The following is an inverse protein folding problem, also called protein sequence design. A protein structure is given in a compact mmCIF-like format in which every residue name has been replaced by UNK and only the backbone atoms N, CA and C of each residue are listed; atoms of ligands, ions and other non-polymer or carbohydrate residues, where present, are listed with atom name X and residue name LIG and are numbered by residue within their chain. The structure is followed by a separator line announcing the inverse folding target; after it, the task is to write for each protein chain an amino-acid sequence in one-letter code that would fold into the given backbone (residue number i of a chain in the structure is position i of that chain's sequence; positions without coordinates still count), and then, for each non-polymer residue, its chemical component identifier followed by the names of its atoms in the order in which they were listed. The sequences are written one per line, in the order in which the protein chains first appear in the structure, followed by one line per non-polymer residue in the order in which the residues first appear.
data_IF_336750588991
#
_entry.id   IF_336750588991
#
_cell.length_a   1.000
_cell.length_b   1.000
_cell.length_c   1.000
_cell.angle_alpha   90.00
_cell.angle_beta   90.00
_cell.angle_gamma   90.00
#
_symmetry.space_group_name_H-M   'P 1'
#
loop_
_entity.id
_entity.type
_entity.pdbx_description
1 polymer ?
#
# COMPACT_ATOMS: atom_id res chain seq x y z
N UNK A 1 -1.04 18.80 -0.77
CA UNK A 1 0.27 18.37 -0.15
C UNK A 1 1.57 18.14 -1.14
N UNK A 2 2.44 18.41 -2.28
CA UNK A 2 3.40 18.25 -2.88
C UNK A 2 4.02 17.27 -2.44
N UNK A 3 4.48 15.45 -3.41
CA UNK A 3 5.13 14.82 -2.82
C UNK A 3 6.50 14.75 -2.20
N UNK A 4 7.29 16.13 -2.84
CA UNK A 4 8.23 16.41 -2.10
C UNK A 4 8.49 17.40 -0.30
N UNK A 5 7.22 17.52 -0.58
CA UNK A 5 6.90 18.75 0.96
C UNK A 5 6.72 17.11 1.58
N UNK A 6 5.92 15.86 1.83
CA UNK A 6 6.30 15.12 2.55
C UNK A 6 6.75 14.00 2.75
N UNK A 7 7.96 14.08 1.65
CA UNK A 7 9.34 13.23 2.01
C UNK A 7 9.99 14.04 3.31
N UNK A 8 9.59 15.72 3.32
CA UNK A 8 11.13 16.59 3.91
C UNK A 8 9.82 15.94 5.40
N UNK A 9 8.57 15.99 5.44
CA UNK A 9 8.00 16.07 6.50
C UNK A 9 8.22 14.54 7.19
N UNK A 10 8.34 13.39 6.62
CA UNK A 10 8.55 12.14 7.05
C UNK A 10 10.06 11.80 7.19
N UNK A 11 10.80 12.53 7.19
CA UNK A 11 12.35 12.59 7.30
C UNK A 11 12.61 13.36 8.76
N UNK A 12 11.62 14.60 8.49
CA UNK A 12 11.80 15.56 9.80
C UNK A 12 11.77 14.79 11.35
N UNK A 13 10.42 14.02 10.80
CA UNK A 13 9.88 13.27 12.11
C UNK A 13 10.61 11.75 12.50
N UNK A 14 11.05 11.70 11.42
CA UNK A 14 12.15 10.34 11.75
C UNK A 14 13.68 11.09 12.33
N UNK A 15 14.19 11.89 12.32
CA UNK A 15 15.11 12.61 12.70
C UNK A 15 14.66 13.30 14.06
N UNK A 16 13.58 13.70 14.30
CA UNK A 16 12.66 14.44 15.47
C UNK A 16 13.31 12.67 16.56
N UNK A 17 12.56 11.52 16.19
CA UNK A 17 12.56 10.57 16.76
C UNK A 17 13.78 10.25 16.88
N UNK A 18 14.58 10.47 16.43
CA UNK A 18 15.94 10.13 16.00
C UNK A 18 16.76 10.61 17.61
N UNK A 19 16.32 12.22 17.89
CA UNK A 19 16.96 12.97 18.53
C UNK A 19 16.40 12.85 20.17
N UNK A 20 14.90 12.25 19.80
CA UNK A 20 14.32 12.02 20.97
C UNK A 20 14.38 10.58 21.65
N UNK A 21 15.51 10.02 20.79
CA UNK A 21 16.19 8.93 21.69
C UNK A 21 14.72 7.74 21.39
N UNK A 22 13.42 8.31 20.50
CA UNK A 22 12.34 7.11 20.75
C UNK A 22 11.94 5.79 19.47
N UNK A 23 13.53 6.08 18.63
CA UNK A 23 13.52 5.26 17.23
C UNK A 23 13.78 3.57 18.23
N UNK A 24 13.11 3.16 17.56
CA UNK A 24 13.59 1.48 17.63
C UNK A 24 15.34 0.91 17.18
N UNK A 25 15.81 0.17 18.04
CA UNK A 25 17.22 0.16 17.90
C UNK A 25 17.14 -0.06 16.10
N UNK A 26 15.87 -1.20 15.64
CA UNK A 26 16.64 -1.54 13.91
C UNK A 26 16.78 -0.22 13.11
N UNK A 27 15.90 0.91 13.57
CA UNK A 27 16.28 2.00 13.05
C UNK A 27 17.42 2.99 13.24
N UNK A 28 18.02 2.94 13.97
CA UNK A 28 19.02 3.61 15.09
C UNK A 28 20.05 3.40 14.18
N UNK A 29 20.95 2.02 13.92
CA UNK A 29 21.64 1.76 13.26
C UNK A 29 21.48 0.76 11.98
N UNK A 30 21.00 1.47 11.25
CA UNK A 30 19.62 0.39 9.80
C UNK A 30 21.08 -0.33 9.07
N UNK A 31 20.64 -2.18 9.11
CA UNK A 31 21.11 -2.80 8.05
C UNK A 31 19.96 -2.74 7.84
N UNK A 32 20.01 -3.95 6.30
CA UNK A 32 19.19 -4.63 5.08
C UNK A 32 18.76 -5.13 5.88
N UNK A 33 19.10 -6.58 7.32
CA UNK A 33 18.23 -7.45 7.85
C UNK A 33 17.11 -6.59 9.22
N UNK A 34 17.77 -5.46 9.52
CA UNK A 34 17.47 -5.07 10.41
C UNK A 34 16.12 -4.45 10.38
N UNK A 35 15.96 -3.69 8.88
CA UNK A 35 14.59 -3.17 8.50
C UNK A 35 14.26 -4.08 8.19
N UNK A 36 14.33 -5.67 7.22
CA UNK A 36 13.41 -6.29 7.03
C UNK A 36 12.40 -6.94 8.59
N UNK A 37 13.50 -7.28 9.43
CA UNK A 37 12.87 -7.79 10.51
C UNK A 37 12.09 -6.65 11.14
N UNK A 38 12.09 -5.40 11.24
CA UNK A 38 11.12 -4.20 11.36
C UNK A 38 9.98 -4.16 10.70
N UNK A 39 10.27 -4.59 9.42
CA UNK A 39 9.12 -4.88 8.85
C UNK A 39 7.97 -5.42 9.22
N UNK A 40 8.49 -6.84 9.59
CA UNK A 40 7.70 -8.27 10.22
C UNK A 40 6.99 -7.62 11.16
N UNK A 41 8.03 -7.27 12.21
CA UNK A 41 7.51 -7.00 13.48
C UNK A 41 6.04 -5.24 13.72
N UNK A 42 6.42 -4.32 12.59
CA UNK A 42 5.41 -3.60 12.14
C UNK A 42 4.23 -4.57 11.82
N UNK A 43 4.62 -5.22 10.46
CA UNK A 43 2.94 -5.43 9.78
C UNK A 43 2.53 -6.82 11.28
N UNK A 44 3.52 -7.48 11.93
CA UNK A 44 2.50 -8.23 13.42
C UNK A 44 2.28 -7.65 14.38
N UNK A 45 2.21 -6.36 14.88
CA UNK A 45 1.95 -5.55 15.75
C UNK A 45 0.96 -4.42 15.01
N UNK A 46 1.03 -3.68 14.29
CA UNK A 46 0.52 -2.89 13.66
C UNK A 46 0.24 -2.61 12.42
N UNK A 47 -0.53 -3.56 11.83
CA UNK A 47 -1.19 -4.01 10.28
C UNK A 47 -2.46 -3.19 9.98
N UNK A 48 -2.54 -2.37 9.38
CA UNK A 48 -3.56 -1.21 9.32
C UNK A 48 -3.76 -1.09 8.14
N UNK A 49 -5.46 -1.62 7.26
CA UNK A 49 -5.54 -1.87 6.22
C UNK A 49 -5.47 -0.80 4.83
N UNK A 50 -5.61 0.23 5.61
CA UNK A 50 -5.19 1.77 4.85
C UNK A 50 -3.56 1.71 4.18
N UNK A 51 -2.43 0.85 4.81
CA UNK A 51 -1.12 1.01 4.38
C UNK A 51 -1.27 -0.12 3.64
N UNK A 52 -2.58 -0.90 3.21
CA UNK A 52 -2.11 -2.00 2.09
C UNK A 52 -1.60 -1.60 0.47
N UNK A 53 -1.70 -0.62 0.32
CA UNK A 53 -1.36 0.05 -1.13
C UNK A 53 0.24 0.44 -0.77
N UNK A 54 0.87 0.88 0.12
CA UNK A 54 2.33 0.55 0.67
C UNK A 54 2.73 -0.76 -0.09
N UNK A 55 2.24 -1.90 0.71
CA UNK A 55 2.52 -3.29 1.10
C UNK A 55 2.62 -3.72 -0.17
N UNK A 56 1.11 -3.61 -1.29
CA UNK A 56 1.02 -4.17 -2.51
C UNK A 56 2.46 -3.25 -3.26
N UNK A 57 2.63 -2.54 -3.42
CA UNK A 57 3.91 -2.03 -4.42
C UNK A 57 5.13 -2.38 -3.81
N UNK A 58 5.77 -2.68 -2.41
CA UNK A 58 6.81 -3.08 -1.90
C UNK A 58 7.21 -4.41 -2.04
N UNK A 59 6.15 -5.28 -1.52
CA UNK A 59 5.95 -6.20 -1.33
C UNK A 59 5.30 -7.49 -2.57
N UNK A 60 4.57 -6.98 -3.12
CA UNK A 60 3.44 -7.47 -4.15
C UNK A 60 2.40 -7.73 -3.75
N UNK A 61 1.37 -8.11 -4.54
CA UNK A 61 0.08 -7.97 -4.38
C UNK A 61 -0.42 -9.75 -3.57
N UNK A 62 -1.42 -9.24 -2.56
CA UNK A 62 -1.42 -10.66 -1.95
C UNK A 62 -2.94 -10.46 -1.45
N UNK A 63 -3.74 -11.41 -1.51
CA UNK A 63 -4.99 -11.84 -0.88
C UNK A 63 -5.39 -11.37 0.03
N UNK A 64 -5.11 -11.45 1.66
CA UNK A 64 -5.21 -11.18 2.23
C UNK A 64 -3.92 -10.37 4.14
N UNK A 65 -4.45 -9.89 4.83
CA UNK A 65 -3.42 -9.19 5.34
C UNK A 65 -2.52 -10.22 5.96
N UNK A 66 -3.25 -11.69 6.08
CA UNK A 66 -2.00 -12.60 6.68
C UNK A 66 -0.96 -12.75 5.82
N UNK A 67 -1.68 -13.00 4.60
CA UNK A 67 -0.87 -13.26 2.96
C UNK A 67 0.44 -12.31 2.89
N UNK A 68 0.17 -10.77 3.44
CA UNK A 68 1.27 -10.05 3.82
C UNK A 68 2.55 -9.92 4.68
N UNK A 69 1.54 -10.54 5.50
CA UNK A 69 2.77 -11.32 6.41
C UNK A 69 3.56 -12.03 6.39
N UNK A 70 3.17 -13.01 5.60
CA UNK A 70 4.41 -14.04 5.00
C UNK A 70 4.77 -13.12 3.95
N UNK A 71 4.72 -12.66 3.32
CA UNK A 71 5.39 -11.81 2.55
C UNK A 71 6.89 -11.16 2.96
N UNK A 72 5.92 -10.40 3.84
CA UNK A 72 7.48 -9.37 4.81
C UNK A 72 8.27 -10.41 5.57
N UNK A 73 8.17 -11.66 5.83
CA UNK A 73 9.15 -12.94 6.20
C UNK A 73 9.66 -13.02 5.85
N UNK A 74 9.32 -13.47 4.47
CA UNK A 74 10.23 -13.92 3.28
C UNK A 74 10.58 -13.00 2.25
N UNK A 75 10.36 -11.68 2.32
CA UNK A 75 10.96 -10.70 1.66
C UNK A 75 12.55 -10.95 2.04
N UNK A 76 13.71 -10.47 0.92
CA UNK A 76 14.73 -10.72 0.66
C UNK A 76 15.29 -9.15 1.92
N UNK A 77 16.29 -9.11 2.08
CA UNK A 77 17.30 -8.35 2.76
C UNK A 77 17.49 -7.78 1.73
N UNK A 78 17.84 -7.73 0.67
CA UNK A 78 18.34 -6.46 -0.22
C UNK A 78 17.47 -6.07 -0.58
N UNK A 79 15.97 -5.62 -0.88
CA UNK A 79 14.72 -4.67 -1.08
C UNK A 79 15.29 -3.87 -0.56
N UNK A 80 15.72 -4.31 0.49
CA UNK A 80 16.08 -3.29 1.93
C UNK A 80 16.95 -2.26 1.57
N UNK A 81 17.93 -2.79 0.16
CA UNK A 81 19.81 -1.83 0.02
C UNK A 81 19.37 0.13 -0.42
N UNK A 82 17.99 0.01 -0.77
CA UNK A 82 17.76 1.62 -0.86
C UNK A 82 17.76 2.52 -0.24
N UNK A 83 16.69 1.26 0.79
CA UNK A 83 15.98 2.72 2.04
C UNK A 83 17.63 2.35 3.00
N UNK A 84 17.98 1.19 3.33
CA UNK A 84 19.40 1.29 4.06
C UNK A 84 20.51 2.41 3.76
N UNK A 85 20.90 2.51 2.00
CA UNK A 85 21.41 3.30 2.23
C UNK A 85 21.07 4.96 2.07
N UNK A 86 20.13 5.26 1.89
CA UNK A 86 19.44 6.42 2.00
C UNK A 86 19.39 7.00 3.89
N UNK A 87 19.24 6.31 4.21
CA UNK A 87 19.40 6.25 5.71
C UNK A 87 20.62 6.61 6.46
N UNK A 88 21.42 5.79 5.57
CA UNK A 88 22.99 6.15 6.18
C UNK A 88 23.91 7.63 5.80
N UNK A 89 23.19 7.45 4.31
CA UNK A 89 23.43 8.56 3.74
C UNK A 89 22.47 9.35 2.92
N UNK A 90 21.83 10.37 3.60
CA UNK A 90 21.15 11.25 3.40
C UNK A 90 20.84 12.25 2.07
N UNK A 91 22.26 12.30 1.25
CA UNK A 91 22.70 13.16 0.01
C UNK A 91 22.61 12.17 -1.01
N UNK A 92 21.93 10.71 -0.86
CA UNK A 92 21.50 10.11 -2.09
C UNK A 92 19.80 9.93 -2.17
N UNK A 93 19.61 10.48 -3.04
CA UNK A 93 18.16 10.31 -2.85
C UNK A 93 17.51 9.45 -3.40
N UNK A 94 15.81 8.90 -2.95
CA UNK A 94 15.42 7.76 -2.74
C UNK A 94 14.19 7.34 -3.47
N UNK A 95 14.39 6.39 -4.16
CA UNK A 95 12.19 6.05 -4.44
C UNK A 95 11.26 6.85 -3.42
N UNK A 96 10.20 7.18 -3.79
CA UNK A 96 8.75 7.68 -3.16
C UNK A 96 8.39 6.40 -2.72
N UNK A 97 8.55 4.92 -2.45
CA UNK A 97 7.96 3.86 -1.89
C UNK A 97 9.08 3.68 -1.08
N UNK A 98 10.12 4.18 -0.89
CA UNK A 98 11.24 3.80 0.36
C UNK A 98 10.75 4.89 1.27
N UNK A 99 10.19 6.12 0.92
CA UNK A 99 9.93 7.00 2.01
C UNK A 99 8.26 6.77 2.72
N UNK A 100 7.75 6.57 2.01
CA UNK A 100 6.40 5.69 2.40
C UNK A 100 6.80 4.35 3.35
N UNK A 101 7.60 3.61 2.70
CA UNK A 101 8.04 2.65 3.71
C UNK A 101 8.22 3.15 4.91
N UNK A 102 9.48 4.39 5.05
CA UNK A 102 10.15 4.62 6.13
C UNK A 102 9.02 5.09 7.60
N UNK A 103 8.06 5.97 6.23
CA UNK A 103 6.76 6.87 7.27
C UNK A 103 6.01 5.42 7.77
N UNK A 104 5.69 4.43 7.44
CA UNK A 104 4.97 3.13 7.79
C UNK A 104 5.70 2.62 8.67
N UNK A 105 7.04 2.51 8.54
CA UNK A 105 7.91 2.01 9.69
C UNK A 105 7.49 2.71 10.93
N UNK A 106 7.87 4.38 11.11
CA UNK A 106 8.10 5.39 12.01
C UNK A 106 6.75 5.49 12.54
N UNK A 107 5.98 4.96 12.06
CA UNK A 107 4.28 5.37 12.39
C UNK A 107 3.89 6.78 12.03
N UNK A 108 4.57 7.16 11.21
CA UNK A 108 4.36 8.71 10.90
C UNK A 108 3.00 8.50 10.03
N UNK A 109 1.86 10.07 10.55
CA UNK A 109 1.13 10.33 10.13
C UNK A 109 0.76 11.77 9.72
N UNK A 110 0.10 11.91 8.62
CA UNK A 110 -0.83 11.09 8.06
C UNK A 110 0.18 10.16 6.87
N UNK A 111 -0.79 8.82 7.03
CA UNK A 111 -0.36 7.90 5.58
C UNK A 111 -1.32 7.36 5.63
N UNK A 112 -1.65 6.45 3.86
CA UNK A 112 -0.90 7.06 2.90
C UNK A 112 -1.05 8.21 2.31
N UNK A 113 0.20 8.85 1.61
CA UNK A 113 0.15 10.35 1.32
C UNK A 113 -0.76 9.60 0.00
N UNK A 114 -1.51 10.91 -0.29
CA UNK A 114 -2.32 11.64 -1.17
C UNK A 114 -2.22 13.03 -1.55
N UNK A 115 -2.45 13.79 -2.91
CA UNK A 115 -2.30 15.06 -3.28
C UNK A 115 -3.31 15.83 -1.87
N UNK A 116 -4.35 15.09 -1.91
CA UNK A 116 -5.43 16.02 -0.78
C UNK A 116 -5.10 16.09 0.91
N UNK A 117 -4.41 15.81 0.51
CA UNK A 117 -3.49 15.53 2.42
C UNK A 117 -3.60 16.72 3.14
N UNK A 118 -4.06 16.96 3.95
CA UNK A 118 -4.23 18.52 5.02
C UNK A 118 -3.50 18.10 6.35
N UNK A 119 -2.07 18.57 6.41
CA UNK A 119 -1.20 18.65 7.36
C UNK A 119 -1.75 19.77 8.03
N UNK A 120 -2.66 19.88 9.24
CA UNK A 120 -3.07 20.97 10.07
C UNK A 120 -1.59 21.50 10.87
N UNK A 121 -0.88 22.50 10.31
CA UNK A 121 0.46 23.18 10.16
C UNK A 121 0.27 23.05 12.42
N UNK A 122 0.87 22.15 13.18
CA UNK A 122 1.31 22.12 13.77
C UNK A 122 2.28 23.74 13.90
N UNK A 123 1.74 25.11 15.42
CA UNK A 123 2.85 25.93 15.23
C UNK A 123 4.21 25.00 15.30
N UNK A 124 4.38 25.88 14.40
CA UNK A 124 6.60 25.99 14.60
C UNK A 124 6.66 27.14 16.11
N UNK A 125 6.58 26.67 16.74
CA UNK A 125 7.15 26.91 18.69
C UNK A 125 8.23 26.88 18.19
N UNK A 126 9.35 28.03 17.65
CA UNK A 126 10.48 28.31 18.22
C UNK A 126 11.40 27.56 18.85
N UNK A 127 12.53 26.52 19.05
CA UNK A 127 13.01 26.39 20.15
C UNK A 127 14.08 27.25 20.47
N UNK A 128 13.31 27.94 21.61
CA UNK A 128 14.21 28.99 22.49
C UNK A 128 13.46 28.82 24.01
N UNK A 129 12.75 27.93 24.64
CA UNK A 129 12.55 28.16 25.66
C UNK A 129 12.79 26.69 26.78
N UNK A 130 13.37 26.49 27.46
CA UNK A 130 13.63 25.16 28.57
C UNK A 130 12.83 25.35 29.42
N UNK A 131 11.75 24.53 29.32
CA UNK A 131 11.00 23.98 30.69
C UNK A 131 10.71 22.90 30.68
N UNK A 132 11.79 22.35 32.13
CA UNK A 132 11.88 21.49 32.72
C UNK A 132 10.90 21.53 33.30
N UNK A 133 9.36 20.40 33.14
CA UNK A 133 8.46 19.96 34.09
C UNK A 133 8.82 18.06 34.42
N UNK A 134 9.40 18.45 35.29
CA UNK A 134 9.91 17.26 36.11
C UNK A 134 8.54 16.32 36.50
N UNK A 135 8.07 15.06 36.37
CA UNK A 135 6.96 14.20 36.75
C UNK A 135 7.10 13.76 38.14
N UNK A 136 6.50 14.47 39.01
CA UNK A 136 6.30 13.93 40.78
C UNK A 136 5.70 12.59 40.07
N UNK A 137 6.09 11.70 41.08
CA UNK A 137 6.45 9.89 41.16
C UNK A 137 4.70 10.38 42.56
N UNK A 138 3.59 9.84 42.00
CA UNK A 138 2.86 9.17 43.22
C UNK A 138 2.30 7.73 42.62
N UNK A 139 2.98 6.61 43.25
CA UNK A 139 2.50 5.27 43.80
C UNK A 139 1.55 5.42 45.09
N UNK A 140 0.59 4.83 45.70
CA UNK A 140 0.24 3.55 46.36
C UNK A 140 -0.68 3.15 46.26
N UNK A 141 -1.32 2.08 46.23
CA UNK A 141 -2.46 1.49 47.01
C UNK A 141 -2.25 1.16 48.40
N UNK A 142 -3.15 0.01 48.80
CA UNK A 142 -4.54 0.09 49.54
C UNK A 142 -4.76 0.01 50.74
N UNK A 143 -6.02 -0.39 51.38
CA UNK A 143 -6.50 -1.61 51.87
C UNK A 143 -7.87 -1.74 51.62
N UNK A 144 -8.19 -3.36 52.03
CA UNK A 144 -9.61 -4.54 52.14
C UNK A 144 -10.05 -3.87 53.46
N UNK A 145 -11.18 -5.01 53.35
CA UNK A 145 -11.85 -5.65 54.89
C UNK A 145 -13.01 -5.30 54.90
N UNK A 146 -14.44 -5.37 54.26
CA UNK A 146 -15.37 -6.46 54.95
C UNK A 146 -16.40 -6.13 55.72
N UNK A 147 -17.76 -6.42 55.76
CA UNK A 147 -18.64 -6.85 57.29
C UNK A 147 -20.20 -6.81 56.08
N UNK A 148 -20.38 -7.88 55.96
CA UNK A 148 -21.55 -8.49 55.68
C UNK A 148 -23.16 -8.13 56.15
N UNK A 149 -24.42 -8.77 55.71
CA UNK A 149 -25.76 -9.04 55.63
C UNK A 149 -26.84 -7.79 55.23
N UNK A 150 -27.60 -8.16 54.78
CA UNK A 150 -28.50 -8.88 54.83
C UNK A 150 -29.39 -9.14 54.03
N UNK A 151 -29.85 -10.42 53.28
CA UNK A 151 -31.31 -10.38 52.48
C UNK A 151 -33.04 -9.86 52.59
N UNK A 152 -33.65 -10.28 51.41
CA UNK A 152 -34.89 -10.75 51.72
C UNK A 152 -36.39 -9.71 51.21
N UNK A 153 -36.80 -10.05 49.90
CA UNK A 153 -38.32 -9.07 50.31
C UNK A 153 -39.04 -8.90 48.83
N UNK A 154 -38.92 -9.81 47.96
CA UNK A 154 -40.47 -10.01 47.11
C UNK A 154 -40.69 -9.13 46.86
N UNK A 155 -41.28 -8.49 45.88
CA UNK A 155 -42.60 -8.48 44.97
C UNK A 155 -42.69 -7.50 43.51
N UNK A 156 -43.29 -7.78 42.80
CA UNK A 156 -43.76 -7.28 41.19
C UNK A 156 -44.64 -6.07 41.42
N UNK A 157 -44.27 -5.34 40.36
CA UNK A 157 -45.28 -4.83 39.93
C UNK A 157 -44.70 -4.05 38.70
N UNK A 158 -45.44 -4.40 37.33
CA UNK A 158 -45.20 -4.41 35.57
C UNK A 158 -45.24 -2.78 35.52
N UNK A 159 -44.59 -2.34 34.90
CA UNK A 159 -44.81 -1.15 34.18
C UNK A 159 -44.12 -1.71 32.50
N UNK A 160 -45.32 -1.88 31.75
CA UNK A 160 -45.62 -1.94 30.26
C UNK A 160 -44.59 -1.61 29.28
N UNK A 161 -43.50 -1.84 28.82
CA UNK A 161 -43.91 -1.24 27.23
C UNK A 161 -43.84 -2.39 26.43
N UNK A 162 -45.36 -2.15 25.72
CA UNK A 162 -45.86 -2.65 25.03
C UNK A 162 -45.25 -2.57 23.57
N UNK A 163 -44.48 -3.11 22.82
CA UNK A 163 -44.42 -2.99 21.51
C UNK A 163 -44.50 -4.52 21.23
N UNK A 164 -45.57 -5.01 20.81
CA UNK A 164 -45.62 -6.13 20.22
C UNK A 164 -45.34 -5.85 18.66
N UNK A 165 -44.21 -6.77 17.80
CA UNK A 165 -44.56 -7.46 16.55
C UNK A 165 -43.26 -8.76 16.75
N UNK A 166 -44.20 -9.70 17.11
CA UNK A 166 -43.74 -11.52 17.26
C UNK A 166 -43.41 -11.74 15.52
N UNK A 167 -41.98 -11.80 15.32
CA UNK A 167 -41.90 -12.29 13.64
C UNK A 167 -40.96 -13.47 14.52
N UNK A 168 -41.12 -14.65 14.88
CA UNK A 168 -40.67 -15.68 15.36
C UNK A 168 -40.19 -16.94 13.82
N UNK A 169 -39.08 -15.61 13.30
CA UNK A 169 -38.05 -16.65 12.36
C UNK A 169 -37.14 -17.19 13.22
N UNK A 170 -37.44 -18.54 12.99
CA UNK A 170 -36.34 -19.04 13.70
C UNK A 170 -34.71 -18.90 13.21
N UNK A 171 -34.00 -18.55 14.09
CA UNK A 171 -32.96 -17.92 13.69
C UNK A 171 -31.61 -18.88 13.08
N UNK A 172 -32.34 -19.93 13.15
CA UNK A 172 -31.34 -20.81 11.86
C UNK A 172 -31.82 -21.24 10.82
N UNK A 173 -32.78 -19.89 10.42
CA UNK A 173 -33.00 -19.79 9.14
C UNK A 173 -32.45 -18.56 8.69
N UNK A 174 -32.25 -18.22 9.47
CA UNK A 174 -31.24 -16.66 9.42
C UNK A 174 -29.41 -17.07 8.99
N UNK A 175 -29.46 -18.03 10.36
CA UNK A 175 -27.61 -18.35 10.27
C UNK A 175 -27.34 -19.49 8.98
N UNK A 176 -28.38 -20.15 8.73
CA UNK A 176 -28.33 -21.46 7.39
C UNK A 176 -28.51 -20.34 5.95
N UNK A 177 -29.15 -19.14 5.87
CA UNK A 177 -29.10 -18.24 4.89
C UNK A 177 -27.82 -16.99 4.66
N UNK A 178 -27.63 -16.81 6.39
CA UNK A 178 -26.40 -16.05 5.97
C UNK A 178 -25.31 -16.98 5.68
N UNK A 179 -24.70 -18.18 6.14
CA UNK A 179 -24.07 -19.27 5.66
C UNK A 179 -24.16 -19.16 4.23
N UNK A 180 -25.26 -19.37 3.61
CA UNK A 180 -25.38 -19.83 2.31
C UNK A 180 -25.01 -18.34 1.72
N UNK A 181 -25.33 -17.30 2.03
CA UNK A 181 -24.42 -16.20 1.49
C UNK A 181 -23.32 -15.60 1.79
N UNK A 182 -22.96 -16.39 2.52
CA UNK A 182 -20.94 -16.28 2.63
C UNK A 182 -20.46 -17.02 1.50
N UNK A 183 -21.35 -18.78 1.27
CA UNK A 183 -20.77 -19.43 0.12
C UNK A 183 -21.36 -19.13 -1.15
N UNK A 184 -22.19 -18.62 -1.01
CA UNK A 184 -22.64 -18.21 -2.87
C UNK A 184 -21.83 -16.71 -2.85
N UNK A 185 -21.26 -15.96 -1.87
CA UNK A 185 -20.70 -15.13 -2.09
C UNK A 185 -18.94 -15.48 -2.11
N UNK A 186 -18.27 -16.25 -1.45
CA UNK A 186 -17.21 -17.46 -1.58
C UNK A 186 -17.18 -17.98 -3.34
N UNK A 187 -17.87 -18.89 -3.84
CA UNK A 187 -17.95 -18.66 -5.03
C UNK A 187 -18.22 -18.37 -6.02
N UNK A 188 -19.19 -16.96 -5.77
CA UNK A 188 -19.05 -15.80 -6.69
C UNK A 188 -17.21 -15.47 -6.82
N UNK A 189 -17.29 -15.42 -5.57
CA UNK A 189 -15.74 -14.52 -5.28
C UNK A 189 -14.73 -15.61 -6.02
N UNK A 190 -14.78 -17.00 -6.04
CA UNK A 190 -14.14 -17.62 -6.89
C UNK A 190 -13.78 -18.37 -7.83
N UNK A 191 -14.84 -17.68 -8.82
CA UNK A 191 -15.01 -18.04 -9.89
C UNK A 191 -14.48 -16.72 -11.04
N UNK A 192 -13.78 -15.31 -10.11
CA UNK A 192 -12.82 -14.97 -11.31
C UNK A 192 -10.96 -15.12 -10.98
N UNK A 193 -10.84 -16.78 -11.33
CA UNK A 193 -9.82 -17.17 -11.43
C UNK A 193 -9.76 -17.30 -12.71
N UNK A 194 -9.00 -16.28 -13.16
CA UNK A 194 -8.59 -16.47 -14.97
C UNK A 194 -8.95 -17.07 -15.73
N UNK A 195 -9.91 -15.82 -16.77
CA UNK A 195 -10.59 -15.80 -18.26
C UNK A 195 -9.24 -16.61 -18.62
N UNK A 196 -9.52 -17.89 -19.15
CA UNK A 196 -8.67 -18.71 -20.17
C UNK A 196 -8.52 -18.24 -21.31
N UNK A 197 -8.66 -16.94 -21.86
CA UNK A 197 -8.19 -16.37 -23.10
C UNK A 197 -6.69 -15.85 -23.02
N UNK A 198 -6.42 -16.04 -24.60
CA UNK A 198 -5.21 -15.20 -25.28
C UNK A 198 -5.24 -13.76 -25.73
N UNK A 199 -4.31 -12.75 -25.70
CA UNK A 199 -4.31 -11.62 -26.26
C UNK A 199 -2.97 -11.94 -27.41
N UNK A 200 -3.46 -10.56 -28.01
CA UNK A 200 -2.30 -10.08 -29.25
C UNK A 200 -1.78 -8.88 -29.54
N UNK A 201 -0.96 -8.25 -29.75
CA UNK A 201 -0.60 -6.96 -30.14
C UNK A 201 -0.98 -6.74 -31.24
N UNK A 202 -1.56 -5.77 -31.36
CA UNK A 202 -1.94 -5.53 -32.86
C UNK A 202 -1.08 -3.80 -33.36
N UNK A 203 -0.06 -3.80 -32.78
CA UNK A 203 0.77 -2.48 -33.31
C UNK A 203 0.96 -1.24 -31.99
N UNK A 204 -0.70 -1.10 -31.71
CA UNK A 204 -1.13 -0.22 -30.96
C UNK A 204 -1.72 -0.25 -29.57
N UNK A 205 -2.36 -1.59 -29.03
CA UNK A 205 -3.15 -2.06 -27.76
C UNK A 205 -2.90 -3.41 -27.93
N UNK A 206 -3.71 -4.24 -27.17
CA UNK A 206 -3.58 -5.92 -26.78
C UNK A 206 -5.27 -5.83 -27.19
N UNK A 207 -5.39 -6.98 -28.33
CA UNK A 207 -6.60 -7.46 -28.23
C UNK A 207 -7.12 -9.11 -27.81
N UNK A 208 -7.40 -9.17 -27.24
CA UNK A 208 -8.09 -10.50 -26.57
C UNK A 208 -8.58 -11.07 -28.09
N UNK A 209 -8.15 -12.38 -28.32
CA UNK A 209 -8.15 -13.08 -29.57
C UNK A 209 -8.56 -15.01 -28.80
N UNK A 210 -8.81 -16.24 -29.30
CA UNK A 210 -8.00 -17.31 -29.02
C UNK A 210 -6.74 -17.85 -29.75
N UNK A 211 -6.41 -18.59 -28.71
CA UNK A 211 -4.68 -19.14 -28.24
C UNK A 211 -4.70 -19.76 -29.57
N UNK A 212 -5.59 -20.00 -30.24
CA UNK A 212 -4.59 -20.73 -31.77
C UNK A 212 -4.57 -19.30 -32.49
N UNK A 213 -5.19 -18.07 -32.60
CA UNK A 213 -5.07 -17.35 -33.66
C UNK A 213 -3.87 -16.88 -33.95
N UNK A 214 -3.59 -16.57 -35.32
CA UNK A 214 -2.25 -16.71 -36.08
C UNK A 214 -2.15 -14.85 -36.72
N UNK A 215 -1.16 -14.21 -35.98
CA UNK A 215 -1.31 -12.50 -36.51
C UNK A 215 -1.11 -12.82 -38.14
N UNK A 216 -1.90 -11.94 -38.89
CA UNK A 216 -2.02 -11.50 -40.48
C UNK A 216 -0.32 -11.60 -41.13
N UNK A 217 0.40 -10.52 -40.39
CA UNK A 217 1.60 -10.43 -40.97
C UNK A 217 2.54 -11.09 -40.13
N UNK A 218 2.00 -11.98 -39.32
CA UNK A 218 3.33 -13.05 -38.38
C UNK A 218 3.92 -12.36 -37.43
N UNK A 219 4.31 -10.90 -37.26
CA UNK A 219 4.98 -10.36 -36.17
C UNK A 219 5.20 -10.28 -34.74
N UNK A 220 3.75 -10.65 -34.33
CA UNK A 220 3.33 -10.78 -33.18
C UNK A 220 2.74 -11.94 -32.87
N UNK A 221 3.36 -12.56 -31.79
CA UNK A 221 3.00 -13.60 -30.83
C UNK A 221 1.63 -13.45 -29.81
N UNK A 222 1.16 -14.45 -30.18
CA UNK A 222 -0.37 -14.77 -28.90
C UNK A 222 0.36 -14.97 -27.83
N UNK A 223 -0.08 -14.08 -26.55
CA UNK A 223 0.03 -14.42 -25.54
C UNK A 223 -1.05 -14.63 -24.35
N UNK A 224 -0.64 -15.51 -23.07
CA UNK A 224 -1.68 -15.19 -22.23
C UNK A 224 -2.54 -14.11 -21.91
N UNK A 225 -3.72 -14.02 -21.73
CA UNK A 225 -4.45 -13.07 -20.83
C UNK A 225 -4.07 -12.49 -19.74
N UNK A 226 -3.40 -11.45 -19.40
CA UNK A 226 -3.19 -10.13 -18.93
C UNK A 226 -4.41 -8.99 -18.66
N UNK A 227 -5.14 -8.98 -17.85
CA UNK A 227 -6.68 -8.46 -17.89
C UNK A 227 -5.70 -6.73 -17.38
N UNK A 228 -5.20 -6.89 -16.90
CA UNK A 228 -4.91 -5.46 -17.04
C UNK A 228 -3.74 -4.86 -17.65
N UNK A 229 -3.67 -5.65 -18.39
CA UNK A 229 -2.36 -5.25 -19.49
C UNK A 229 -2.98 -4.85 -20.27
N UNK A 230 -4.56 -5.73 -20.84
CA UNK A 230 -5.21 -5.62 -21.99
C UNK A 230 -6.19 -4.37 -22.14
N UNK A 231 -6.27 -4.18 -20.45
CA UNK A 231 -6.94 -2.36 -20.54
C UNK A 231 -6.02 -1.55 -20.83
N UNK A 232 -5.11 -1.37 -20.09
CA UNK A 232 -4.06 -0.27 -19.92
C UNK A 232 -3.14 0.21 -20.94
N UNK A 233 -2.52 -0.77 -21.29
CA UNK A 233 -1.29 -0.52 -22.26
C UNK A 233 -1.19 -0.42 -23.38
N UNK A 234 -1.09 0.88 -23.81
CA UNK A 234 -1.51 1.31 -25.19
C UNK A 234 0.16 1.98 -25.87
N UNK A 235 0.30 2.18 -26.63
CA UNK A 235 1.05 3.03 -27.62
C UNK A 235 0.61 4.20 -27.73
N UNK A 236 1.55 5.09 -27.54
CA UNK A 236 0.52 6.72 -27.69
C UNK A 236 1.62 7.19 -29.47
N UNK A 237 0.91 7.17 -30.13
CA UNK A 237 1.33 7.58 -31.18
C UNK A 237 1.14 8.89 -31.46
N UNK A 238 0.92 9.73 -30.53
CA UNK A 238 0.97 11.27 -31.08
C UNK A 238 1.94 11.67 -30.17
N UNK A 239 3.50 12.11 -30.52
CA UNK A 239 4.40 12.62 -29.65
C UNK A 239 4.17 14.08 -29.05
N UNK A 240 3.01 14.76 -30.03
CA UNK A 240 2.60 16.29 -29.23
C UNK A 240 1.88 15.87 -28.64
N UNK A 241 1.39 15.13 -27.86
CA UNK A 241 0.42 14.83 -26.70
C UNK A 241 1.20 14.52 -25.21
N UNK A 242 2.37 14.16 -25.42
CA UNK A 242 3.65 14.39 -24.17
C UNK A 242 4.26 15.60 -23.83
N UNK A 243 4.26 15.59 -22.52
CA UNK A 243 4.22 17.10 -21.70
C UNK A 243 5.20 17.02 -21.12
N UNK A 244 5.17 17.87 -19.86
CA UNK A 244 6.21 17.64 -18.69
C UNK A 244 5.28 16.86 -17.53
N UNK A 245 3.96 16.71 -17.96
CA UNK A 245 3.15 16.06 -17.10
C UNK A 245 3.44 14.64 -17.17
N UNK A 246 3.60 14.01 -18.39
CA UNK A 246 4.23 12.69 -18.52
C UNK A 246 4.93 12.14 -18.46
N UNK A 247 5.94 12.71 -17.88
CA UNK A 247 7.61 12.72 -16.99
C UNK A 247 7.34 11.77 -15.89
N UNK A 248 7.85 10.71 -15.69
CA UNK A 248 7.57 9.37 -15.23
C UNK A 248 6.49 8.44 -14.85
N UNK A 249 4.96 9.16 -15.78
CA UNK A 249 4.06 8.19 -16.26
C UNK A 249 4.13 7.41 -17.61
N UNK A 250 4.83 8.08 -18.32
CA UNK A 250 5.00 7.75 -19.57
C UNK A 250 6.01 6.71 -19.78
N UNK A 251 6.21 5.36 -20.38
CA UNK A 251 6.89 4.53 -20.63
C UNK A 251 7.95 4.53 -22.28
N UNK A 252 8.92 4.59 -22.44
CA UNK A 252 9.50 4.62 -23.68
C UNK A 252 10.84 3.84 -24.06
N UNK A 253 10.95 3.14 -25.47
CA UNK A 253 11.96 2.86 -25.66
C UNK A 253 12.67 3.49 -27.00
N UNK A 254 13.99 3.41 -27.27
CA UNK A 254 14.51 3.49 -28.33
C UNK A 254 14.87 2.42 -29.24
N UNK A 255 14.46 3.06 -30.67
CA UNK A 255 14.40 1.47 -31.44
C UNK A 255 14.97 2.41 -32.68
N UNK A 256 15.97 1.99 -33.68
CA UNK A 256 16.51 2.78 -34.35
C UNK A 256 16.68 4.54 -34.43
N UNK A 257 17.16 4.82 -33.23
CA UNK A 257 17.06 6.10 -33.27
C UNK A 257 16.04 7.15 -33.05
N UNK A 258 14.64 6.17 -33.23
CA UNK A 258 13.74 7.18 -32.81
C UNK A 258 12.79 6.14 -31.33
N UNK A 259 12.08 7.02 -30.74
CA UNK A 259 11.59 6.70 -29.42
C UNK A 259 10.01 6.07 -29.46
N UNK A 260 9.85 4.80 -28.92
CA UNK A 260 8.30 4.73 -28.79
C UNK A 260 8.09 5.05 -27.60
N UNK A 261 6.67 5.10 -27.36
CA UNK A 261 6.09 5.76 -26.23
C UNK A 261 4.74 4.95 -25.71
N UNK A 262 4.75 4.18 -24.26
CA UNK A 262 3.54 3.62 -24.09
C UNK A 262 2.80 4.32 -22.72
N UNK A 263 1.92 3.67 -22.45
CA UNK A 263 0.94 4.45 -21.49
C UNK A 263 1.38 3.19 -19.75
N UNK A 264 1.95 2.51 -19.75
CA UNK A 264 2.68 1.32 -18.92
C UNK A 264 3.71 0.35 -19.33
N UNK A 265 4.18 0.42 -18.28
CA UNK A 265 5.74 -0.42 -17.89
C UNK A 265 5.59 -1.93 -18.89
N UNK A 266 4.29 -2.51 -19.07
CA UNK A 266 4.74 -3.96 -19.58
C UNK A 266 5.66 -4.19 -20.58
N UNK A 267 5.98 -5.60 -20.65
CA UNK A 267 7.10 -6.46 -21.15
C UNK A 267 6.58 -5.52 -23.14
N UNK A 268 7.30 -5.49 -23.44
CA UNK A 268 7.68 -4.56 -24.64
C UNK A 268 7.31 -5.56 -25.82
N UNK A 269 6.09 -5.13 -26.01
CA UNK A 269 5.47 -6.28 -27.37
C UNK A 269 5.92 -5.83 -28.72
N UNK A 270 7.39 -5.63 -28.75
CA UNK A 270 7.83 -5.61 -29.97
C UNK A 270 8.84 -6.37 -30.05
N UNK A 271 9.72 -5.82 -28.86
CA UNK A 271 11.43 -6.49 -28.50
C UNK A 271 11.16 -6.65 -27.32
N UNK A 272 10.89 -8.02 -26.66
CA UNK A 272 10.95 -8.39 -25.44
C UNK A 272 12.19 -8.31 -24.49
N UNK A 273 13.35 -8.45 -25.07
CA UNK A 273 14.89 -8.03 -24.48
C UNK A 273 14.87 -6.53 -24.56
N UNK A 274 14.19 -5.70 -24.76
CA UNK A 274 13.90 -4.19 -24.46
C UNK A 274 13.29 -3.77 -23.99
N UNK A 275 13.35 -4.00 -22.63
CA UNK A 275 12.13 -3.16 -21.72
C UNK A 275 12.10 -2.11 -21.59
N UNK A 276 10.45 -1.38 -21.42
CA UNK A 276 10.55 0.03 -21.95
C UNK A 276 10.85 0.75 -20.28
N UNK A 277 11.29 1.93 -20.47
CA UNK A 277 12.64 2.28 -19.45
C UNK A 277 10.82 3.96 -18.94
N UNK A 278 10.78 4.57 -17.45
CA UNK A 278 10.29 5.82 -17.82
C UNK A 278 10.03 6.97 -18.43
N UNK A 279 9.47 7.79 -19.00
CA UNK A 279 10.37 8.79 -19.44
C UNK A 279 10.82 9.98 -18.56
N UNK A 280 11.93 9.81 -18.87
CA UNK A 280 12.86 11.22 -18.49
C UNK A 280 12.90 12.86 -18.88
N UNK A 281 13.08 13.24 -17.99
CA UNK A 281 13.46 15.09 -18.58
C UNK A 281 14.52 15.12 -19.67
N UNK A 282 15.52 14.45 -19.02
CA UNK A 282 16.36 14.20 -20.74
C UNK A 282 15.95 13.43 -21.66
N UNK A 283 15.34 12.53 -21.61
CA UNK A 283 15.10 12.09 -23.32
C UNK A 283 13.63 12.88 -23.64
N UNK A 284 13.29 13.35 -22.65
CA UNK A 284 11.84 14.74 -23.26
C UNK A 284 12.45 15.89 -23.92
N UNK A 285 13.44 16.49 -23.55
CA UNK A 285 14.59 17.57 -23.96
C UNK A 285 15.34 17.25 -25.39
N UNK A 286 15.58 15.87 -25.12
CA UNK A 286 16.52 15.38 -26.36
C UNK A 286 16.11 14.52 -27.41
N UNK A 287 14.88 14.86 -27.75
CA UNK A 287 14.22 13.96 -29.15
C UNK A 287 14.23 14.73 -30.29
N UNK A 288 14.76 16.03 -30.21
CA UNK A 288 15.23 16.49 -31.35
C UNK A 288 16.45 15.14 -32.39
#
# INVERSE_FOLDING_TARGET
MYEREYRELVINDFEKKQAAGILPPELIAPTRKSLRDYSVKVCTERYKSKDEPLLRSFFGKRDNPAAYLIAVQNADAESFRTLNNFLRDRSRGTSFINISLLAWMIDFEPRPFHENLKIEAVPVNDPGRIIINEPETKTTKPPTVRGDKEQAGDKAVNFLFSTKHTFKIKWTYVIVLLLFLLTALYFVSKDSAGDKGCMIWTGEKYQQVECNHKSEDGRFSVVPLDTPVLRGFKKILKEDTLTANSIGKVFCVKTNGKYDYYTDSAANPVNPERPLRPLTHFIMNNNE
#
